data_IF_383172214628
#
_entry.id   IF_383172214628
#
_cell.length_a   1.000
_cell.length_b   1.000
_cell.length_c   1.000
_cell.angle_alpha   90.00
_cell.angle_beta   90.00
_cell.angle_gamma   90.00
#
_symmetry.space_group_name_H-M   'P 1'
#
loop_
_entity.id
_entity.type
_entity.pdbx_description
1 polymer ?
#
# COMPACT_ATOMS: atom_id res chain seq x y z
N UNK A 1 1.70 3.59 -8.72
CA UNK A 1 2.70 4.34 -8.64
C UNK A 1 2.67 4.71 -10.26
N UNK A 2 2.72 3.82 -11.55
CA UNK A 2 3.20 3.43 -13.08
C UNK A 2 1.72 5.01 -13.34
N UNK A 3 0.22 4.55 -13.17
CA UNK A 3 -0.28 5.81 -13.78
C UNK A 3 0.57 7.41 -13.54
N UNK A 4 0.62 7.87 -12.33
CA UNK A 4 1.43 9.16 -11.55
C UNK A 4 2.34 9.55 -11.91
N UNK A 5 3.67 8.36 -12.34
CA UNK A 5 4.81 8.78 -13.18
C UNK A 5 4.34 8.97 -14.92
N UNK A 6 3.44 8.40 -15.53
CA UNK A 6 3.18 8.46 -16.68
C UNK A 6 2.75 9.88 -17.20
N UNK A 7 1.47 10.00 -15.99
CA UNK A 7 0.57 11.49 -15.73
C UNK A 7 1.80 12.69 -15.79
N UNK A 8 2.88 12.24 -14.91
CA UNK A 8 4.41 13.65 -15.17
C UNK A 8 4.99 13.66 -16.64
N UNK A 9 4.93 12.44 -17.01
CA UNK A 9 5.64 12.19 -18.35
C UNK A 9 7.13 11.86 -18.16
N UNK A 10 7.14 11.25 -17.15
CA UNK A 10 8.17 10.37 -16.50
C UNK A 10 8.19 8.85 -17.10
N UNK A 11 9.20 7.97 -17.43
CA UNK A 11 9.70 6.75 -17.53
C UNK A 11 10.44 6.58 -17.00
N UNK A 12 9.92 5.71 -15.68
CA UNK A 12 10.81 5.35 -14.90
C UNK A 12 11.64 4.04 -15.75
N UNK A 13 12.85 3.81 -15.19
CA UNK A 13 13.71 2.69 -15.50
C UNK A 13 14.38 1.97 -14.19
N UNK A 14 13.25 0.87 -14.43
CA UNK A 14 13.24 0.09 -12.94
C UNK A 14 14.35 -1.10 -13.02
N UNK A 15 15.14 -0.53 -12.31
CA UNK A 15 16.26 -2.40 -11.98
C UNK A 15 16.03 -3.13 -11.43
N UNK A 16 15.47 -3.34 -10.41
CA UNK A 16 14.67 -3.96 -9.40
C UNK A 16 13.26 -4.11 -8.95
N UNK A 17 12.81 -5.53 -9.08
CA UNK A 17 11.50 -5.09 -8.29
C UNK A 17 12.04 -6.62 -7.21
N UNK A 18 10.89 -6.28 -6.13
CA UNK A 18 11.26 -7.39 -4.62
C UNK A 18 9.87 -7.43 -4.38
N UNK A 19 9.70 -8.50 -3.28
CA UNK A 19 8.59 -8.80 -3.16
C UNK A 19 7.72 -7.71 -1.65
N UNK A 20 8.43 -7.46 -1.25
CA UNK A 20 7.36 -6.36 0.02
C UNK A 20 8.49 -5.35 0.47
N UNK A 21 8.20 -4.32 1.50
CA UNK A 21 8.94 -3.30 1.92
C UNK A 21 10.27 -3.49 2.42
N UNK A 22 10.13 -4.42 2.84
CA UNK A 22 11.95 -4.91 3.75
C UNK A 22 12.59 -5.12 2.67
N UNK A 23 12.18 -5.70 1.78
CA UNK A 23 13.68 -6.10 0.15
C UNK A 23 13.55 -5.09 -0.20
N UNK A 24 12.95 -4.16 -0.78
CA UNK A 24 12.83 -3.11 -0.94
C UNK A 24 13.67 -1.93 -0.35
N UNK A 25 13.14 -1.87 0.90
CA UNK A 25 14.66 -0.97 1.93
C UNK A 25 15.74 -1.82 1.87
N UNK A 26 16.22 -2.84 1.68
CA UNK A 26 17.13 -3.40 2.23
C UNK A 26 18.12 -3.29 0.73
N UNK A 27 17.98 -3.41 -0.30
CA UNK A 27 18.22 -2.85 -1.22
C UNK A 27 18.25 -1.11 -1.68
N UNK A 28 17.81 -0.41 -1.16
CA UNK A 28 17.91 1.29 -0.85
C UNK A 28 18.81 1.48 0.24
N UNK A 29 18.97 1.07 1.10
CA UNK A 29 19.90 1.28 1.95
C UNK A 29 21.74 0.29 2.06
N UNK A 30 21.53 -0.59 1.25
CA UNK A 30 22.57 -1.16 0.12
C UNK A 30 23.13 0.07 -0.67
N UNK A 31 22.50 0.98 -1.16
CA UNK A 31 22.76 2.18 -2.44
C UNK A 31 22.37 1.55 -3.41
N UNK A 32 21.52 0.73 -3.83
CA UNK A 32 21.44 0.31 -5.08
C UNK A 32 20.19 0.74 -5.82
N UNK A 33 19.60 1.94 -5.20
CA UNK A 33 18.74 3.16 -5.80
C UNK A 33 18.14 3.88 -4.95
N UNK A 34 16.67 4.30 -6.09
CA UNK A 34 15.34 4.43 -4.68
C UNK A 34 14.44 4.30 -4.75
N UNK A 35 13.25 4.26 -4.13
CA UNK A 35 12.39 3.47 -4.66
C UNK A 35 11.27 4.11 -3.96
N UNK A 36 9.89 4.20 -5.01
CA UNK A 36 8.42 4.57 -4.31
C UNK A 36 7.88 3.48 -3.53
N UNK A 37 7.44 3.55 -1.99
CA UNK A 37 6.78 2.81 -1.04
C UNK A 37 5.66 3.25 -0.84
N UNK A 38 4.92 2.57 -0.60
CA UNK A 38 3.74 3.33 0.52
C UNK A 38 3.92 3.51 1.61
N UNK A 39 3.67 4.52 2.49
CA UNK A 39 3.64 4.60 3.97
C UNK A 39 3.27 4.02 4.65
N UNK A 40 4.69 2.84 5.38
CA UNK A 40 3.98 1.97 6.30
C UNK A 40 4.92 1.73 7.96
N UNK A 41 4.27 1.53 8.86
CA UNK A 41 4.99 1.54 10.15
C UNK A 41 6.52 0.64 10.12
N UNK A 42 6.47 -0.08 9.07
CA UNK A 42 7.73 -0.50 8.83
C UNK A 42 8.80 0.93 8.33
N UNK A 43 8.49 1.34 7.79
CA UNK A 43 9.71 2.64 7.02
C UNK A 43 10.45 3.42 8.64
N UNK A 44 9.57 3.48 10.16
CA UNK A 44 9.53 4.35 11.17
C UNK A 44 11.13 3.54 11.56
N UNK A 45 11.44 2.23 10.87
CA UNK A 45 12.80 1.44 11.69
C UNK A 45 13.45 1.83 11.22
N UNK A 46 14.01 2.51 9.55
CA UNK A 46 14.85 2.41 9.24
C UNK A 46 15.64 3.89 8.92
N UNK A 47 17.00 3.30 8.35
CA UNK A 47 17.99 3.81 8.14
C UNK A 47 18.32 4.65 6.63
N UNK A 48 16.87 5.53 6.21
CA UNK A 48 17.18 5.99 4.91
C UNK A 48 16.32 6.97 5.18
N UNK A 49 16.59 8.03 4.27
CA UNK A 49 15.82 9.15 4.09
C UNK A 49 14.79 8.84 3.80
N UNK A 50 13.43 9.47 3.93
CA UNK A 50 12.00 9.18 2.88
C UNK A 50 12.09 10.74 3.07
N UNK A 51 11.15 10.57 1.60
CA UNK A 51 10.81 12.41 1.01
C UNK A 51 9.26 11.85 0.62
N UNK A 52 8.32 12.25 0.84
CA UNK A 52 7.30 12.75 0.40
C UNK A 52 6.55 13.57 -0.43
N UNK A 53 5.80 13.00 -1.06
CA UNK A 53 5.02 13.16 -2.59
C UNK A 53 4.30 13.92 -2.37
N UNK A 54 4.01 15.49 -2.29
CA UNK A 54 3.14 16.40 -1.78
C UNK A 54 2.69 16.44 -3.88
N UNK A 55 0.88 16.44 -3.49
CA UNK A 55 0.27 17.21 -4.83
C UNK A 55 -0.42 15.86 -5.65
N UNK A 56 -0.06 14.78 -5.06
CA UNK A 56 -0.40 13.98 -5.81
C UNK A 56 -1.19 12.62 -5.33
N UNK A 57 -2.15 12.88 -5.43
CA UNK A 57 -3.05 11.87 -5.15
C UNK A 57 -2.99 10.10 -5.58
N UNK A 58 -1.98 9.41 -4.27
CA UNK A 58 -2.12 8.14 -4.54
C UNK A 58 -2.70 7.34 -3.55
N UNK A 59 -4.02 7.04 -3.71
CA UNK A 59 -4.64 6.36 -2.65
C UNK A 59 -4.30 4.72 -2.60
N UNK A 60 -4.19 3.90 -1.68
CA UNK A 60 -4.47 2.88 -1.97
C UNK A 60 -5.10 2.40 -1.04
N UNK A 61 -6.24 2.30 -1.86
CA UNK A 61 -8.04 1.42 -1.48
C UNK A 61 -7.57 -0.24 -1.48
N UNK A 62 -8.16 -1.06 -0.20
CA UNK A 62 -8.33 -2.02 0.50
C UNK A 62 -9.64 -2.49 0.31
N UNK A 63 -9.72 -3.67 -0.59
CA UNK A 63 -11.21 -4.22 -0.68
C UNK A 63 -11.26 -5.47 -0.53
N UNK A 64 -12.73 -5.71 -0.35
CA UNK A 64 -13.14 -7.52 0.28
C UNK A 64 -13.86 -8.11 -0.28
N UNK A 65 -12.86 -8.84 -1.50
CA UNK A 65 -13.56 -9.17 -2.23
C UNK A 65 -14.65 -10.70 -2.19
N UNK A 66 -15.76 -11.32 -2.31
CA UNK A 66 -15.97 -12.47 -2.30
C UNK A 66 -17.40 -12.85 -3.23
N UNK A 67 -17.05 -14.08 -3.99
CA UNK A 67 -17.94 -14.54 -4.89
C UNK A 67 -19.31 -15.03 -4.71
N UNK A 68 -20.57 -13.68 -4.94
CA UNK A 68 -21.70 -13.73 -5.07
C UNK A 68 -22.68 -14.62 -5.30
N UNK A 69 -21.77 -15.67 -5.98
CA UNK A 69 -22.63 -16.94 -6.58
C UNK A 69 -22.11 -18.16 -5.72
N UNK A 70 -21.35 -18.19 -4.48
CA UNK A 70 -20.91 -18.66 -4.34
C UNK A 70 -21.68 -18.68 -1.82
N UNK A 71 -22.40 -20.18 -1.34
CA UNK A 71 -22.68 -19.77 -0.45
C UNK A 71 -21.27 -18.95 1.29
N UNK A 72 -21.53 -18.26 1.45
CA UNK A 72 -20.09 -18.03 2.73
C UNK A 72 -21.56 -18.57 3.61
N UNK A 73 -20.15 -19.42 4.47
CA UNK A 73 -20.96 -19.31 5.93
C UNK A 73 -21.06 -18.45 6.92
N UNK A 74 -21.82 -18.52 7.66
CA UNK A 74 -22.67 -17.06 8.67
C UNK A 74 -21.53 -16.60 9.36
N UNK A 75 -20.15 -17.34 9.80
CA UNK A 75 -19.24 -16.73 10.50
C UNK A 75 -18.27 -15.61 9.13
N UNK A 76 -18.35 -15.98 7.91
CA UNK A 76 -18.20 -15.18 6.83
C UNK A 76 -18.78 -13.77 6.48
N UNK A 77 -19.84 -13.82 6.82
CA UNK A 77 -21.13 -12.82 6.52
C UNK A 77 -20.38 -12.69 8.09
N UNK A 78 -20.84 -12.90 8.81
CA UNK A 78 -20.11 -12.12 10.22
C UNK A 78 -18.71 -10.87 10.43
N UNK A 79 -18.34 -11.31 9.63
CA UNK A 79 -16.73 -11.13 9.58
C UNK A 79 -16.67 -10.03 8.23
N UNK A 80 -17.44 -10.33 7.39
CA UNK A 80 -17.79 -9.07 6.09
C UNK A 80 -18.74 -7.67 7.02
N UNK A 81 -19.39 -8.17 7.67
CA UNK A 81 -20.39 -7.23 8.58
C UNK A 81 -19.40 -6.24 9.48
N UNK A 82 -18.43 -7.07 10.05
CA UNK A 82 -17.67 -6.18 10.86
C UNK A 82 -16.60 -5.96 10.49
N UNK A 83 -16.07 -6.43 9.12
CA UNK A 83 -15.36 -5.01 8.47
C UNK A 83 -16.07 -3.92 7.68
N UNK A 84 -17.14 -4.15 7.75
CA UNK A 84 -17.72 -3.00 6.85
C UNK A 84 -18.25 -1.89 8.08
N UNK A 85 -18.46 -2.41 9.23
CA UNK A 85 -18.89 -1.50 10.29
C UNK A 85 -17.44 -0.83 10.10
N UNK A 86 -16.36 -1.57 10.63
CA UNK A 86 -15.08 -1.23 11.12
C UNK A 86 -14.59 -0.03 10.56
N UNK A 87 -14.93 -0.57 8.67
CA UNK A 87 -14.44 0.54 7.78
C UNK A 87 -15.03 1.97 7.52
N UNK A 88 -16.52 1.95 8.04
CA UNK A 88 -17.51 3.25 8.52
C UNK A 88 -17.21 4.30 9.43
N UNK A 89 -16.14 3.16 10.30
CA UNK A 89 -16.00 4.16 11.78
C UNK A 89 -14.68 4.58 11.82
N UNK A 90 -13.84 4.04 10.92
CA UNK A 90 -12.65 4.48 10.72
C UNK A 90 -11.16 3.45 10.95
N UNK A 91 -11.73 2.57 11.37
CA UNK A 91 -10.78 1.58 12.60
C UNK A 91 -10.50 0.82 11.38
N UNK A 92 -10.10 0.34 9.80
CA UNK A 92 -9.11 0.08 9.20
C UNK A 92 -8.87 0.61 8.10
N UNK A 93 -9.00 2.15 8.17
CA UNK A 93 -8.30 3.10 7.93
C UNK A 93 -7.01 3.98 8.28
N UNK A 94 -6.79 3.05 9.80
CA UNK A 94 -5.54 3.09 10.42
C UNK A 94 -3.85 3.68 9.88
N UNK A 95 -3.90 3.77 8.51
CA UNK A 95 -2.93 4.17 7.56
C UNK A 95 -3.26 5.75 7.66
N UNK A 96 -3.41 6.53 9.24
CA UNK A 96 -3.98 7.55 9.00
C UNK A 96 -2.75 8.88 8.59
N UNK A 97 -2.78 9.31 7.33
CA UNK A 97 -2.22 10.68 7.30
C UNK A 97 -1.33 11.49 8.02
#
# INVERSE_FOLDING_TARGET
>A
MEKILKGAGVSPKVAYEAPDEEAIFSLVSAGFGVAFVAVTDALKKLSVRTLRIDGVHANCTLYMAHNVNRYLPPAAIRFMNHIKLCSKQGLIAEFKR
#
